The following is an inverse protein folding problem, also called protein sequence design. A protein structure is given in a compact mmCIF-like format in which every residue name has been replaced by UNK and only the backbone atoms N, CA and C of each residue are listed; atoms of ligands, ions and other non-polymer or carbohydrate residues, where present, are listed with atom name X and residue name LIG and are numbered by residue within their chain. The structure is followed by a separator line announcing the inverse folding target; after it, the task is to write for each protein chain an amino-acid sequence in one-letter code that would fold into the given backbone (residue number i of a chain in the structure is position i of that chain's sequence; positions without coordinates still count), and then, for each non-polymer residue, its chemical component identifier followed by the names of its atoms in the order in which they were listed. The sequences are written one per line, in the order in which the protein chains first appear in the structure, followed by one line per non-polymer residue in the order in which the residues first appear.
data_IF_805495150469
#
_entry.id   IF_805495150469
#
_cell.length_a   1.000
_cell.length_b   1.000
_cell.length_c   1.000
_cell.angle_alpha   90.00
_cell.angle_beta   90.00
_cell.angle_gamma   90.00
#
_symmetry.space_group_name_H-M   'P 1'
#
loop_
_entity.id
_entity.type
_entity.pdbx_description
1 polymer ?
#
# COMPACT_ATOMS: atom_id res chain seq x y z
N UNK A 1 -13.06 71.35 -4.78
CA UNK A 1 -11.42 71.56 -5.55
C UNK A 1 -11.42 70.12 -5.80
N UNK A 2 -10.73 69.86 -6.80
CA UNK A 2 -11.05 68.42 -7.81
C UNK A 2 -10.75 67.37 -7.64
N UNK A 3 -11.37 66.66 -8.26
CA UNK A 3 -10.75 65.07 -9.05
C UNK A 3 -9.55 64.46 -8.32
N UNK A 4 -9.34 63.02 -7.90
CA UNK A 4 -9.02 62.32 -9.46
C UNK A 4 -9.40 60.65 -8.47
N UNK A 5 -10.52 59.78 -9.49
CA UNK A 5 -10.18 58.28 -9.20
C UNK A 5 -9.44 58.03 -10.17
N UNK A 6 -8.41 57.21 -9.20
CA UNK A 6 -7.77 56.34 -10.32
C UNK A 6 -8.13 54.79 -10.61
N UNK A 7 -9.00 54.54 -11.88
CA UNK A 7 -9.66 53.38 -12.17
C UNK A 7 -7.89 52.43 -12.50
N UNK A 8 -7.31 51.98 -11.93
CA UNK A 8 -6.20 51.06 -12.73
C UNK A 8 -6.80 49.57 -13.94
N UNK A 9 -7.58 50.17 -14.95
CA UNK A 9 -7.68 49.18 -16.21
C UNK A 9 -6.49 47.96 -16.09
N UNK A 10 -6.46 46.74 -15.17
CA UNK A 10 -5.61 45.70 -15.35
C UNK A 10 -5.75 44.52 -16.33
N UNK A 11 -4.85 44.83 -17.69
CA UNK A 11 -5.07 44.50 -18.68
C UNK A 11 -5.19 42.82 -18.64
N UNK A 12 -6.19 42.72 -19.20
CA UNK A 12 -6.19 40.80 -19.55
C UNK A 12 -4.86 40.47 -20.79
N UNK A 13 -3.84 40.16 -20.17
CA UNK A 13 -2.75 39.26 -20.54
C UNK A 13 -3.81 37.81 -20.86
N UNK A 14 -4.34 37.83 -22.39
CA UNK A 14 -4.43 36.35 -22.81
C UNK A 14 -3.62 35.77 -22.88
N UNK A 15 -2.94 34.66 -21.66
CA UNK A 15 -2.19 33.86 -21.86
C UNK A 15 -2.30 32.86 -22.85
N UNK A 16 -1.88 32.37 -24.09
CA UNK A 16 -1.89 31.45 -24.99
C UNK A 16 -1.60 30.14 -24.04
N UNK A 17 -2.95 29.80 -23.78
CA UNK A 17 -2.74 28.15 -23.16
C UNK A 17 -2.28 27.19 -23.99
N UNK A 18 -1.08 27.29 -24.29
CA UNK A 18 -0.25 26.05 -25.10
C UNK A 18 -0.53 24.89 -24.07
N UNK A 19 -1.58 24.06 -24.61
CA UNK A 19 -1.76 23.04 -24.20
C UNK A 19 -0.67 21.96 -24.13
N UNK A 20 -0.02 21.98 -23.12
CA UNK A 20 1.06 20.97 -22.97
C UNK A 20 0.73 19.42 -23.56
N UNK A 21 0.78 19.12 -24.33
CA UNK A 21 0.47 17.39 -24.58
C UNK A 21 1.16 16.54 -23.69
N UNK A 22 0.13 15.66 -22.67
CA UNK A 22 0.98 14.92 -22.28
C UNK A 22 2.07 13.93 -22.89
N UNK A 23 3.49 14.00 -22.90
CA UNK A 23 4.03 13.19 -23.96
C UNK A 23 3.73 11.62 -23.66
N UNK A 24 3.71 11.43 -22.19
CA UNK A 24 3.19 9.86 -21.86
C UNK A 24 2.07 9.44 -22.27
N UNK A 25 1.35 10.03 -23.41
CA UNK A 25 0.21 9.44 -24.05
C UNK A 25 0.37 9.53 -25.71
N UNK A 26 1.53 10.35 -25.71
CA UNK A 26 2.55 10.09 -26.92
C UNK A 26 3.30 8.58 -27.37
N UNK A 27 3.54 7.63 -26.08
CA UNK A 27 4.11 6.54 -26.19
C UNK A 27 3.12 4.92 -26.96
N UNK A 28 3.77 3.64 -27.60
CA UNK A 28 3.34 2.84 -27.29
C UNK A 28 3.00 2.46 -26.10
N UNK A 29 1.49 1.88 -26.35
CA UNK A 29 0.93 0.93 -25.08
C UNK A 29 2.16 0.67 -24.06
N UNK A 30 2.88 -0.29 -25.15
CA UNK A 30 4.05 -1.35 -24.44
C UNK A 30 4.40 -0.22 -23.16
N UNK A 31 5.45 0.49 -23.70
CA UNK A 31 6.20 1.89 -23.35
C UNK A 31 5.05 2.41 -21.86
N UNK A 32 4.24 2.66 -22.17
CA UNK A 32 3.63 3.24 -20.80
C UNK A 32 3.32 2.21 -19.97
N UNK A 33 3.08 0.76 -20.15
CA UNK A 33 3.07 0.16 -19.18
C UNK A 33 4.46 -0.27 -18.02
N UNK A 34 5.35 -0.60 -18.80
CA UNK A 34 6.58 -0.64 -18.37
C UNK A 34 6.83 0.38 -17.25
N UNK A 35 6.57 1.74 -17.95
CA UNK A 35 6.72 3.18 -16.67
C UNK A 35 5.77 2.53 -15.28
N UNK A 36 4.50 2.46 -15.87
CA UNK A 36 3.57 1.89 -14.46
C UNK A 36 3.90 1.02 -13.41
N UNK A 37 4.82 0.05 -14.44
CA UNK A 37 5.47 -1.33 -13.67
C UNK A 37 6.63 -0.19 -12.88
N UNK A 38 7.84 0.38 -13.54
CA UNK A 38 8.17 1.23 -12.67
C UNK A 38 7.74 2.26 -11.68
N UNK A 39 6.62 2.96 -11.93
CA UNK A 39 6.52 3.73 -10.79
C UNK A 39 5.54 2.91 -9.71
N UNK A 40 5.07 2.13 -10.30
CA UNK A 40 4.04 1.21 -9.04
C UNK A 40 5.18 0.15 -8.42
N UNK A 41 6.41 -0.48 -8.72
CA UNK A 41 7.69 -1.24 -7.74
C UNK A 41 8.14 -0.78 -6.88
N UNK A 42 7.99 0.64 -5.94
CA UNK A 42 8.52 0.96 -5.02
C UNK A 42 7.09 1.44 -3.86
N UNK A 43 6.15 1.10 -4.26
CA UNK A 43 4.69 1.16 -3.57
C UNK A 43 4.62 0.32 -2.39
N UNK A 44 5.37 1.03 -1.23
CA UNK A 44 5.08 0.47 -0.18
C UNK A 44 3.65 0.17 0.00
N UNK A 45 2.70 -0.89 0.27
CA UNK A 45 1.13 -0.97 0.24
C UNK A 45 0.92 -0.88 1.58
N UNK A 46 1.75 -1.36 2.35
CA UNK A 46 1.63 -1.07 4.28
C UNK A 46 1.51 0.27 4.47
N UNK A 47 2.63 1.22 4.20
CA UNK A 47 3.09 2.36 5.26
C UNK A 47 2.05 3.86 3.70
N UNK A 48 2.72 3.39 2.24
CA UNK A 48 2.74 4.87 1.25
C UNK A 48 1.07 4.76 1.35
N UNK A 49 0.16 3.50 1.31
CA UNK A 49 -1.17 3.68 0.72
C UNK A 49 -2.06 4.47 1.54
N UNK A 50 -1.67 4.53 3.01
CA UNK A 50 -2.25 4.77 4.08
C UNK A 50 -2.56 6.66 3.56
N UNK A 51 -1.21 7.31 3.11
CA UNK A 51 -0.83 8.44 3.07
C UNK A 51 -1.28 9.08 1.67
N UNK A 52 -0.83 8.59 0.87
CA UNK A 52 -0.33 9.21 -0.78
C UNK A 52 -1.25 7.99 -1.69
N UNK A 53 -2.23 8.51 -2.76
CA UNK A 53 -2.86 7.32 -3.72
C UNK A 53 -1.74 7.63 -4.68
N UNK A 54 -1.04 6.77 -5.62
CA UNK A 54 0.20 6.60 -6.93
C UNK A 54 -0.67 7.38 -7.43
N UNK A 55 -0.07 8.85 -8.02
CA UNK A 55 -0.04 10.07 -8.62
C UNK A 55 -0.61 9.35 -10.28
N UNK A 56 0.16 8.22 -10.61
CA UNK A 56 -0.41 7.76 -12.04
C UNK A 56 -1.86 6.93 -11.76
N UNK A 57 -2.09 6.62 -10.78
CA UNK A 57 -3.71 6.68 -10.64
C UNK A 57 -4.62 7.31 -10.54
N UNK A 58 -4.12 9.00 -9.99
CA UNK A 58 -4.89 10.18 -10.26
C UNK A 58 -4.93 11.12 -11.19
N UNK A 59 -4.10 10.90 -12.67
CA UNK A 59 -3.94 11.70 -13.84
C UNK A 59 -5.07 11.80 -14.81
N UNK A 60 -5.22 10.47 -15.72
CA UNK A 60 -6.53 10.86 -16.30
C UNK A 60 -6.81 9.25 -16.28
N UNK A 61 -8.39 8.86 -16.67
CA UNK A 61 -9.22 7.80 -16.96
C UNK A 61 -8.20 6.79 -18.10
N UNK A 62 -7.90 7.23 -19.16
CA UNK A 62 -6.86 6.44 -19.51
C UNK A 62 -5.91 5.54 -19.12
N UNK A 63 -4.76 6.71 -18.48
CA UNK A 63 -3.53 5.54 -17.97
C UNK A 63 -4.09 4.91 -16.51
N UNK A 64 -5.16 5.67 -15.71
CA UNK A 64 -5.84 4.69 -14.60
C UNK A 64 -6.18 3.47 -15.21
N UNK A 65 -7.05 3.36 -16.40
CA UNK A 65 -7.79 2.44 -16.66
C UNK A 65 -6.04 1.08 -17.22
N UNK A 66 -5.02 1.82 -17.42
CA UNK A 66 -3.89 0.81 -17.96
C UNK A 66 -3.35 0.42 -16.76
N UNK A 67 -3.48 1.47 -15.75
CA UNK A 67 -2.49 0.83 -14.56
C UNK A 67 -3.47 0.27 -13.60
N UNK A 68 -4.75 -0.05 -13.15
CA UNK A 68 -5.40 -0.42 -12.39
C UNK A 68 -4.85 -1.71 -12.67
N UNK A 69 -4.90 -2.60 -13.29
CA UNK A 69 -4.26 -4.24 -13.24
C UNK A 69 -3.02 -4.18 -13.35
N UNK A 70 -1.65 -3.39 -12.80
CA UNK A 70 -0.75 -3.39 -12.35
C UNK A 70 -0.77 -3.18 -11.19
N UNK A 71 -1.55 -2.18 -10.51
CA UNK A 71 -2.06 -2.04 -9.49
C UNK A 71 -2.24 -2.78 -8.49
N UNK A 72 -3.68 -3.70 -8.85
CA UNK A 72 -4.18 -4.41 -8.24
C UNK A 72 -3.26 -5.92 -8.34
N UNK A 73 -2.55 -6.27 -9.20
CA UNK A 73 -1.54 -7.12 -9.33
C UNK A 73 -0.77 -7.18 -7.90
N UNK A 74 0.11 -5.63 -7.73
CA UNK A 74 0.83 -5.63 -6.91
C UNK A 74 -0.15 -5.43 -5.38
N UNK A 75 -1.12 -5.18 -5.11
CA UNK A 75 -1.99 -5.19 -3.87
C UNK A 75 -2.15 -6.85 -3.45
N UNK A 76 -2.28 -8.08 -4.48
CA UNK A 76 -2.64 -9.18 -4.65
C UNK A 76 -1.42 -9.65 -4.07
N UNK A 77 -0.14 -9.36 -4.88
CA UNK A 77 1.26 -9.74 -4.08
C UNK A 77 1.67 -9.38 -3.02
N UNK A 78 0.98 -8.03 -2.50
CA UNK A 78 1.67 -7.51 -1.27
C UNK A 78 0.66 -8.53 -0.27
N UNK A 79 -0.48 -8.80 -0.37
CA UNK A 79 -1.29 -9.32 0.76
C UNK A 79 -0.96 -10.82 0.76
N UNK A 80 -0.69 -11.68 -0.38
CA UNK A 80 0.05 -12.54 -0.24
C UNK A 80 1.25 -13.13 0.25
N UNK A 81 2.01 -12.11 0.32
CA UNK A 81 3.18 -12.11 1.13
C UNK A 81 2.59 -11.70 2.36
N UNK A 82 2.62 -10.60 3.31
CA UNK A 82 1.99 -10.77 4.19
C UNK A 82 1.01 -12.02 5.18
N UNK A 83 0.75 -12.54 4.65
CA UNK A 83 -0.16 -14.13 4.63
C UNK A 83 0.60 -14.76 4.81
N UNK A 84 1.82 -15.67 3.93
CA UNK A 84 2.58 -15.97 3.98
C UNK A 84 3.78 -15.98 5.52
N UNK A 85 3.77 -14.28 5.75
CA UNK A 85 4.62 -14.25 6.94
C UNK A 85 3.45 -14.98 8.05
N UNK A 86 2.76 -13.87 8.29
CA UNK A 86 1.32 -15.01 9.26
C UNK A 86 1.48 -16.53 9.35
N UNK A 87 1.73 -17.27 8.59
CA UNK A 87 1.72 -18.59 8.31
C UNK A 87 2.80 -19.29 9.16
N UNK A 88 4.01 -18.19 8.56
CA UNK A 88 5.20 -18.93 9.15
C UNK A 88 5.45 -18.44 10.99
N UNK A 89 5.07 -17.59 11.40
CA UNK A 89 5.25 -16.90 12.29
C UNK A 89 3.96 -17.70 12.75
N UNK A 90 2.93 -18.26 12.50
CA UNK A 90 1.84 -18.99 13.28
C UNK A 90 2.63 -20.43 13.79
N UNK A 91 3.14 -20.92 13.10
CA UNK A 91 4.43 -22.32 13.10
C UNK A 91 5.33 -22.22 13.92
N UNK A 92 6.07 -21.00 14.25
CA UNK A 92 7.00 -20.43 15.24
C UNK A 92 6.56 -20.57 16.40
N UNK A 93 5.44 -19.76 16.87
CA UNK A 93 4.76 -19.63 17.87
C UNK A 93 4.67 -21.17 18.29
N UNK A 94 3.70 -21.86 17.33
CA UNK A 94 3.46 -23.50 17.33
C UNK A 94 4.30 -23.94 18.22
N UNK A 95 5.45 -23.91 17.46
CA UNK A 95 7.38 -24.53 17.64
C UNK A 95 7.25 -24.26 19.22
N UNK A 96 7.06 -23.38 19.56
CA UNK A 96 7.74 -22.43 20.86
C UNK A 96 7.00 -22.99 21.85
N UNK A 97 5.78 -23.14 21.89
CA UNK A 97 4.56 -23.44 22.64
C UNK A 97 4.50 -24.98 22.83
N UNK A 98 4.78 -25.96 21.42
CA UNK A 98 5.32 -26.93 21.78
C UNK A 98 6.50 -26.91 22.86
N UNK A 99 7.66 -26.58 22.75
CA UNK A 99 8.75 -26.79 23.67
C UNK A 99 8.31 -26.58 24.92
N UNK A 100 7.59 -25.24 25.01
CA UNK A 100 7.41 -25.02 26.32
C UNK A 100 6.54 -26.04 27.20
N UNK A 101 5.53 -26.14 26.44
CA UNK A 101 4.93 -27.91 27.19
C UNK A 101 5.71 -28.85 27.42
N UNK A 102 6.43 -29.70 26.60
CA UNK A 102 7.27 -30.44 26.65
C UNK A 102 8.21 -30.61 27.62
N UNK A 103 8.75 -29.18 28.09
CA UNK A 103 9.60 -28.83 29.39
C UNK A 103 9.04 -28.66 30.64
N UNK A 104 8.20 -28.14 30.76
CA UNK A 104 7.00 -28.24 31.59
C UNK A 104 6.70 -29.63 32.32
N UNK A 105 6.35 -30.23 31.34
CA UNK A 105 6.02 -31.98 31.74
C UNK A 105 7.47 -32.70 32.10
N UNK A 106 8.41 -32.63 31.55
CA UNK A 106 9.77 -32.92 32.07
C UNK A 106 10.03 -32.37 33.28
N UNK A 107 10.16 -30.94 33.60
CA UNK A 107 10.28 -30.44 35.12
C UNK A 107 9.95 -30.69 36.17
N UNK A 108 8.74 -31.33 36.27
CA UNK A 108 7.54 -31.27 36.93
C UNK A 108 7.03 -30.12 37.98
N UNK A 109 7.38 -28.75 37.07
CA UNK A 109 6.48 -27.94 37.61
C UNK A 109 7.17 -26.53 36.95
N UNK A 110 8.13 -26.02 36.14
CA UNK A 110 8.81 -24.66 36.18
C UNK A 110 9.99 -24.77 34.62
N UNK A 111 9.22 -24.77 33.57
CA UNK A 111 10.19 -24.37 32.47
C UNK A 111 11.11 -22.97 32.79
N UNK A 112 12.13 -23.40 31.95
CA UNK A 112 13.46 -22.77 32.07
C UNK A 112 13.66 -21.07 31.81
N UNK A 113 13.76 -20.32 32.45
CA UNK A 113 13.47 -18.57 32.20
C UNK A 113 13.74 -18.58 30.72
N UNK A 114 14.59 -19.34 30.00
CA UNK A 114 14.73 -18.97 28.32
C UNK A 114 13.73 -19.32 27.37
N UNK A 115 13.29 -20.34 28.16
CA UNK A 115 12.20 -21.19 26.97
C UNK A 115 10.92 -20.16 27.32
N UNK A 116 10.68 -19.74 28.45
CA UNK A 116 9.70 -18.81 28.88
C UNK A 116 9.38 -17.54 27.79
N UNK A 117 10.78 -17.18 27.90
CA UNK A 117 11.30 -15.68 27.05
C UNK A 117 10.74 -16.03 25.68
N UNK A 118 11.41 -16.94 25.22
CA UNK A 118 11.35 -17.68 23.82
C UNK A 118 9.53 -17.49 23.47
N UNK A 119 9.15 -18.10 24.38
CA UNK A 119 7.48 -18.20 23.56
C UNK A 119 6.69 -17.11 24.18
N UNK A 120 6.84 -15.91 24.90
CA UNK A 120 6.58 -14.73 24.90
C UNK A 120 7.09 -13.49 23.70
N UNK A 121 8.31 -13.74 23.42
CA UNK A 121 8.84 -13.53 22.30
C UNK A 121 8.27 -13.93 20.95
N UNK A 122 7.56 -15.21 20.99
CA UNK A 122 7.20 -15.43 19.51
C UNK A 122 5.49 -15.62 19.38
N UNK A 123 5.07 -15.19 21.09
CA UNK A 123 3.75 -14.62 20.84
C UNK A 123 3.18 -12.77 20.41
N UNK A 124 4.83 -12.62 20.83
CA UNK A 124 4.96 -10.49 20.58
C UNK A 124 4.92 -10.42 19.00
N UNK A 125 5.79 -11.47 18.68
CA UNK A 125 5.96 -11.35 16.90
C UNK A 125 5.20 -11.44 16.19
N UNK A 126 4.21 -12.99 16.64
CA UNK A 126 3.05 -13.30 15.89
C UNK A 126 1.95 -12.10 16.07
N UNK A 127 1.47 -11.50 17.02
CA UNK A 127 0.88 -10.10 17.16
C UNK A 127 0.96 -9.31 16.58
N UNK A 128 2.60 -8.86 16.61
CA UNK A 128 2.65 -7.77 15.39
C UNK A 128 2.78 -8.18 13.54
N UNK A 129 2.62 -8.81 13.35
CA UNK A 129 2.83 -9.71 11.68
C UNK A 129 0.74 -9.40 11.75
N UNK A 130 0.22 -10.18 12.30
CA UNK A 130 -0.96 -10.16 12.07
C UNK A 130 -1.45 -8.62 12.36
N UNK A 131 -1.61 -7.74 13.15
CA UNK A 131 -1.60 -6.59 13.26
C UNK A 131 -0.89 -5.54 11.78
N UNK A 132 0.05 -5.97 11.55
CA UNK A 132 0.24 -5.52 9.65
C UNK A 132 -0.40 -6.20 9.30
N UNK A 133 -0.68 -7.37 8.85
CA UNK A 133 -1.95 -8.52 8.07
C UNK A 133 -3.00 -7.47 8.17
N UNK A 134 -3.60 -7.60 9.11
CA UNK A 134 -4.72 -6.85 9.57
C UNK A 134 -5.09 -5.29 8.16
N UNK A 135 -3.63 -4.91 8.58
CA UNK A 135 -3.56 -3.40 8.11
C UNK A 135 -3.46 -3.32 6.49
N UNK A 136 -3.05 -4.06 6.11
CA UNK A 136 -2.59 -3.84 5.10
C UNK A 136 -3.83 -4.75 4.20
N UNK A 137 -4.48 -5.79 5.01
CA UNK A 137 -5.86 -6.17 4.33
C UNK A 137 -6.97 -5.19 4.32
N UNK A 138 -6.81 -4.33 5.40
CA UNK A 138 -7.85 -3.51 5.32
C UNK A 138 -7.64 -2.71 4.00
N UNK A 139 -6.78 -2.06 3.66
CA UNK A 139 -5.73 -1.38 2.63
C UNK A 139 -6.59 -1.51 1.46
N UNK A 140 -5.68 -2.72 1.03
CA UNK A 140 -6.28 -3.70 -0.39
C UNK A 140 -8.11 -3.40 -0.47
N UNK A 141 -8.59 -4.17 0.79
CA UNK A 141 -9.82 -3.76 0.74
C UNK A 141 -10.70 -2.54 0.32
N UNK A 142 -10.30 -1.71 0.80
CA UNK A 142 -10.47 -0.23 0.55
C UNK A 142 -10.27 0.32 -0.76
N UNK A 143 -9.33 -0.03 -1.43
CA UNK A 143 -8.76 0.55 -2.70
C UNK A 143 -9.99 -0.44 -3.64
N UNK A 144 -9.47 -1.49 -3.69
CA UNK A 144 -10.72 -2.50 -4.24
C UNK A 144 -11.83 -2.03 -3.90
N UNK A 145 -12.46 -1.96 -3.54
CA UNK A 145 -14.00 -1.21 -3.24
C UNK A 145 -13.94 0.16 -3.71
N UNK A 146 -12.91 0.77 -3.62
CA UNK A 146 -12.76 2.41 -4.81
C UNK A 146 -12.64 2.29 -6.20
N UNK A 147 -11.65 1.28 -6.52
CA UNK A 147 -11.90 0.89 -7.64
C UNK A 147 -13.59 0.32 -8.46
N UNK A 148 -14.02 -0.74 -7.64
CA UNK A 148 -15.36 -0.76 -7.94
C UNK A 148 -16.13 0.37 -8.29
N UNK A 149 -16.57 1.28 -7.20
CA UNK A 149 -17.35 2.08 -7.95
C UNK A 149 -16.90 2.80 -8.63
N UNK A 150 -16.00 2.87 -9.00
CA UNK A 150 -15.53 3.81 -10.63
C UNK A 150 -15.60 2.90 -11.58
N UNK A 151 -16.18 1.57 -11.60
CA UNK A 151 -16.78 0.77 -12.81
C UNK A 151 -15.76 -0.05 -12.91
N UNK A 152 -14.34 -1.06 -12.10
CA UNK A 152 -13.23 -1.41 -13.02
C UNK A 152 -13.94 -2.87 -11.99
N UNK A 153 -13.17 -3.68 -12.89
CA UNK A 153 -13.25 -5.79 -12.83
C UNK A 153 -11.93 -5.50 -11.86
N UNK A 154 -12.23 -5.75 -10.57
CA UNK A 154 -11.13 -6.33 -9.10
C UNK A 154 -11.04 -6.61 -8.43
#
# INVERSE_FOLDING_TARGET
MASTTTTSTSQNETASLQSTQCHLLKLPAELRLEIYELVLANLDIGYSLQREYPSILQVCKLLRHEAVAIFNKRLSAALARYKAQVEIARAERHRSEKKYNEQRERLMGVPSLETLLDAINACDVFSAILDDYTGVRRVVQRERTKLRLEGFRV
#
